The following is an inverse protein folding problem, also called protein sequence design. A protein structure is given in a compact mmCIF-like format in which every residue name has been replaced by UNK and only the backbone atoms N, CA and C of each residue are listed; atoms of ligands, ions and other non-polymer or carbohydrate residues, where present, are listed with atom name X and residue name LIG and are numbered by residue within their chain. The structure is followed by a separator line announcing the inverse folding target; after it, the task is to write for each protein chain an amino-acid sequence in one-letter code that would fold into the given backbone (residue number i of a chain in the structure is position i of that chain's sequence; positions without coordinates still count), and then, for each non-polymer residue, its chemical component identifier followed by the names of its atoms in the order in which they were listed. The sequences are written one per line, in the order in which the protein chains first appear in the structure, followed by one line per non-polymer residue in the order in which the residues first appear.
data_IF_773033773516
#
_entry.id   IF_773033773516
#
_cell.length_a   1.000
_cell.length_b   1.000
_cell.length_c   1.000
_cell.angle_alpha   90.00
_cell.angle_beta   90.00
_cell.angle_gamma   90.00
#
_symmetry.space_group_name_H-M   'P 1'
#
loop_
_entity.id
_entity.type
_entity.pdbx_description
1 polymer ?
#
# COMPACT_ATOMS: atom_id res chain seq x y z
N UNK A 1 31.55 0.84 -3.49
CA UNK A 1 33.39 1.17 -3.49
C UNK A 1 33.46 0.26 -2.22
N UNK A 2 33.65 -0.91 -2.63
CA UNK A 2 34.59 -2.11 -1.55
C UNK A 2 35.53 -1.46 -1.46
N UNK A 3 36.38 -1.28 -0.51
CA UNK A 3 37.71 -1.25 0.57
C UNK A 3 38.12 -2.55 0.83
N UNK A 4 39.39 -2.19 1.02
CA UNK A 4 40.56 -3.83 1.29
C UNK A 4 41.45 -3.26 2.27
N UNK A 5 41.44 -4.27 3.09
CA UNK A 5 42.52 -3.65 4.63
C UNK A 5 44.05 -3.40 3.85
N UNK A 6 44.90 -3.06 4.25
CA UNK A 6 46.14 -2.16 3.56
C UNK A 6 46.90 -3.26 4.08
N UNK A 7 46.56 -3.64 5.50
CA UNK A 7 47.27 -4.90 6.62
C UNK A 7 47.56 -6.50 6.14
N UNK A 8 46.14 -6.74 5.63
CA UNK A 8 45.87 -8.11 5.63
C UNK A 8 44.95 -8.47 4.05
N UNK A 9 44.57 -7.73 3.30
CA UNK A 9 43.82 -7.57 2.17
C UNK A 9 42.55 -8.13 2.41
N UNK A 10 42.03 -7.96 3.67
CA UNK A 10 40.78 -8.74 3.59
C UNK A 10 39.64 -7.48 3.65
N UNK A 11 38.25 -7.19 3.44
CA UNK A 11 37.19 -6.15 2.71
C UNK A 11 36.85 -5.78 4.15
N UNK A 12 36.89 -3.98 4.19
CA UNK A 12 36.78 -3.72 4.91
C UNK A 12 35.48 -3.06 5.45
N UNK A 13 34.70 -2.99 6.77
CA UNK A 13 33.42 -3.40 7.39
C UNK A 13 33.56 -1.29 7.71
N UNK A 14 32.41 -0.81 7.33
CA UNK A 14 32.33 0.06 7.67
C UNK A 14 31.12 0.34 8.93
N UNK A 15 31.56 0.80 10.30
CA UNK A 15 31.13 0.99 11.82
C UNK A 15 31.05 2.03 12.21
N UNK A 16 30.44 2.16 13.45
CA UNK A 16 30.32 3.43 13.85
C UNK A 16 31.39 3.22 15.12
N UNK A 17 31.73 4.69 15.16
CA UNK A 17 33.28 4.54 16.18
C UNK A 17 32.36 5.10 17.60
N UNK A 18 33.14 5.00 18.52
CA UNK A 18 32.67 5.38 19.89
C UNK A 18 32.37 7.16 19.89
N UNK A 19 32.62 7.66 19.22
CA UNK A 19 32.83 9.28 18.90
C UNK A 19 31.65 9.46 17.59
N UNK A 20 31.00 8.66 17.33
CA UNK A 20 29.74 8.70 16.54
C UNK A 20 29.96 9.13 15.39
N UNK A 21 31.55 9.10 14.87
CA UNK A 21 31.77 9.15 13.43
C UNK A 21 31.96 7.40 12.73
N UNK A 22 31.98 7.76 11.65
CA UNK A 22 32.09 6.35 10.77
C UNK A 22 33.47 5.72 10.57
N UNK A 23 33.67 4.55 10.67
CA UNK A 23 35.17 4.21 10.15
C UNK A 23 35.12 3.05 9.66
N UNK A 24 36.70 2.89 8.60
CA UNK A 24 36.82 1.70 8.43
C UNK A 24 37.06 0.52 9.55
N UNK A 25 36.72 -0.57 9.27
CA UNK A 25 37.37 -1.48 10.59
C UNK A 25 37.51 -3.06 9.57
N UNK A 26 38.54 -3.39 9.83
CA UNK A 26 38.70 -4.68 9.67
C UNK A 26 38.48 -5.84 10.53
N UNK A 27 37.69 -6.81 10.29
CA UNK A 27 37.22 -8.18 11.13
C UNK A 27 38.48 -8.92 11.38
N UNK A 28 39.42 -9.31 10.88
CA UNK A 28 40.48 -9.95 10.43
C UNK A 28 41.50 -9.57 11.20
N UNK A 29 42.25 -8.54 11.02
CA UNK A 29 43.43 -7.61 11.55
C UNK A 29 42.68 -6.40 12.53
N UNK A 30 43.38 -5.61 13.66
CA UNK A 30 43.24 -4.67 14.34
C UNK A 30 43.47 -2.98 13.65
N UNK A 31 43.27 -2.90 12.14
CA UNK A 31 43.53 -2.04 11.03
C UNK A 31 41.90 -1.22 11.59
N UNK A 32 42.13 0.04 11.71
CA UNK A 32 41.02 0.65 11.66
C UNK A 32 41.40 2.26 11.25
N UNK A 33 40.41 2.88 10.10
CA UNK A 33 40.56 3.83 9.37
C UNK A 33 39.23 4.49 9.33
N UNK A 34 39.36 6.11 10.10
CA UNK A 34 38.44 6.99 10.65
C UNK A 34 38.14 7.87 9.34
N UNK A 35 37.14 7.86 9.33
CA UNK A 35 36.39 8.30 7.82
C UNK A 35 36.87 10.04 8.58
N UNK A 36 37.60 11.11 7.97
CA UNK A 36 37.54 12.57 7.87
C UNK A 36 36.72 13.17 6.32
N UNK A 37 36.39 12.63 5.58
CA UNK A 37 35.79 12.91 4.20
C UNK A 37 34.61 12.57 3.99
N UNK A 38 33.50 13.59 3.35
CA UNK A 38 32.57 12.69 3.02
C UNK A 38 33.31 12.02 1.76
N UNK A 39 32.79 10.68 1.71
CA UNK A 39 32.63 9.44 0.59
C UNK A 39 31.74 9.78 -0.61
N UNK A 40 31.76 9.97 -1.96
CA UNK A 40 31.07 10.30 -2.34
C UNK A 40 31.24 9.44 -3.88
N UNK A 41 30.47 8.31 -4.22
CA UNK A 41 31.00 8.19 -5.94
C UNK A 41 29.73 8.19 -6.67
N UNK A 42 30.06 9.07 -7.68
CA UNK A 42 29.41 9.22 -9.03
C UNK A 42 29.95 8.34 -10.13
N UNK A 43 28.63 7.52 -10.16
CA UNK A 43 28.45 6.16 -11.53
C UNK A 43 27.28 7.22 -12.81
N UNK A 44 28.37 7.66 -13.87
CA UNK A 44 27.78 7.98 -14.78
C UNK A 44 27.82 6.92 -16.09
N UNK A 45 26.04 6.44 -16.37
CA UNK A 45 25.77 5.49 -16.86
C UNK A 45 26.46 5.94 -18.80
N UNK A 46 27.16 4.92 -19.15
CA UNK A 46 27.12 5.16 -20.47
C UNK A 46 26.30 4.81 -21.44
N UNK A 47 25.61 5.52 -21.75
CA UNK A 47 24.71 5.98 -23.08
C UNK A 47 25.01 4.76 -24.00
N UNK A 48 24.05 4.51 -24.57
CA UNK A 48 24.16 3.15 -25.88
C UNK A 48 24.28 3.92 -26.62
N UNK A 49 25.21 4.21 -27.72
CA UNK A 49 25.66 4.21 -29.27
C UNK A 49 24.45 4.04 -30.26
N UNK A 50 24.20 5.26 -30.69
CA UNK A 50 23.19 4.96 -31.74
C UNK A 50 23.11 3.51 -33.04
N UNK A 51 24.20 3.21 -33.26
CA UNK A 51 24.43 2.12 -34.16
C UNK A 51 24.55 1.02 -32.89
N UNK A 52 24.36 0.78 -31.49
CA UNK A 52 23.90 -0.09 -30.79
C UNK A 52 22.45 -0.32 -30.82
N UNK A 53 21.83 0.62 -31.11
CA UNK A 53 20.34 0.78 -30.56
C UNK A 53 19.77 0.60 -32.42
N UNK A 54 20.13 1.15 -33.06
CA UNK A 54 19.51 1.21 -34.37
C UNK A 54 20.40 -0.18 -35.57
N UNK A 55 21.26 -0.68 -34.96
CA UNK A 55 22.32 -1.40 -35.81
C UNK A 55 22.65 -1.29 -36.69
N UNK A 56 24.49 -1.25 -37.10
CA UNK A 56 25.26 -0.59 -37.68
C UNK A 56 25.32 -1.54 -38.96
N UNK A 57 26.02 -0.62 -40.27
CA UNK A 57 26.17 -1.58 -41.72
C UNK A 57 26.18 -3.69 -41.17
N UNK A 58 27.05 -3.87 -40.00
CA UNK A 58 26.62 -5.12 -39.75
C UNK A 58 25.50 -6.00 -39.25
N UNK A 59 24.61 -5.33 -38.94
CA UNK A 59 23.27 -5.50 -38.79
C UNK A 59 22.51 -5.76 -40.07
N UNK A 60 22.43 -5.31 -40.94
CA UNK A 60 22.19 -5.36 -42.03
C UNK A 60 22.38 -6.71 -43.39
N UNK A 61 23.75 -7.29 -42.51
CA UNK A 61 24.78 -8.28 -43.76
C UNK A 61 24.04 -9.02 -43.90
N UNK A 62 23.29 -9.46 -42.90
CA UNK A 62 22.37 -11.22 -42.51
C UNK A 62 20.97 -11.17 -42.65
N UNK A 63 20.22 -10.03 -43.05
CA UNK A 63 18.78 -9.68 -43.45
C UNK A 63 18.19 -10.33 -44.43
N UNK A 64 16.80 -11.05 -43.75
CA UNK A 64 16.13 -11.65 -44.88
C UNK A 64 15.30 -10.23 -46.05
N UNK A 65 15.38 -10.64 -47.15
CA UNK A 65 14.93 -9.90 -48.29
C UNK A 65 14.11 -10.32 -48.79
N UNK A 66 13.48 -9.65 -49.72
CA UNK A 66 12.24 -9.74 -50.24
C UNK A 66 12.50 -8.84 -51.76
N UNK A 67 12.01 -9.48 -52.81
CA UNK A 67 12.26 -8.61 -54.25
C UNK A 67 11.00 -7.55 -53.96
N UNK A 68 10.92 -6.48 -53.88
CA UNK A 68 10.22 -5.38 -53.85
C UNK A 68 10.26 -4.38 -53.77
N UNK A 69 10.33 -3.63 -55.25
CA UNK A 69 10.23 -1.95 -55.39
C UNK A 69 10.34 -0.81 -54.59
N UNK A 70 11.09 -0.34 -53.99
CA UNK A 70 10.96 0.97 -53.46
C UNK A 70 10.29 2.07 -54.52
N UNK A 71 8.87 2.46 -53.62
CA UNK A 71 8.14 3.51 -54.54
C UNK A 71 8.94 4.74 -54.54
N UNK A 72 9.90 5.00 -53.67
CA UNK A 72 10.53 6.43 -53.70
C UNK A 72 12.25 6.32 -54.16
N UNK A 73 12.70 5.51 -54.46
CA UNK A 73 14.18 5.24 -54.70
C UNK A 73 14.08 4.31 -55.45
N UNK A 74 12.89 3.36 -56.76
CA UNK A 74 13.07 1.98 -57.74
C UNK A 74 14.12 1.42 -57.02
N UNK A 75 14.30 0.96 -55.86
CA UNK A 75 15.18 0.02 -55.59
C UNK A 75 14.84 -1.37 -55.41
N UNK A 76 15.07 -2.46 -56.19
CA UNK A 76 14.03 -3.58 -56.59
C UNK A 76 14.55 -4.64 -55.26
N UNK A 77 14.96 -4.39 -54.42
CA UNK A 77 14.66 -4.99 -53.14
C UNK A 77 14.55 -4.61 -51.71
N UNK A 78 13.47 -5.20 -51.28
CA UNK A 78 13.31 -4.71 -49.53
C UNK A 78 13.58 -5.94 -48.87
N UNK A 79 14.43 -5.06 -47.37
CA UNK A 79 14.86 -6.05 -46.22
C UNK A 79 14.16 -5.37 -45.24
N UNK A 80 13.86 -6.70 -45.09
CA UNK A 80 12.94 -6.68 -43.30
C UNK A 80 13.40 -7.43 -42.36
N UNK A 81 13.03 -6.82 -41.26
CA UNK A 81 13.37 -7.73 -40.19
C UNK A 81 12.11 -8.00 -39.24
N UNK A 82 11.92 -9.02 -39.05
CA UNK A 82 10.80 -9.56 -38.56
C UNK A 82 11.53 -8.89 -37.30
N UNK A 83 11.04 -7.91 -37.03
CA UNK A 83 10.85 -7.72 -35.28
C UNK A 83 10.07 -8.30 -34.57
N UNK A 84 10.01 -9.62 -34.22
CA UNK A 84 9.33 -10.42 -33.42
C UNK A 84 9.17 -9.46 -32.20
N UNK A 85 7.65 -8.39 -32.16
CA UNK A 85 7.83 -7.97 -30.83
C UNK A 85 7.96 -9.10 -29.42
N UNK A 86 9.19 -9.32 -29.56
CA UNK A 86 9.60 -10.13 -27.60
C UNK A 86 8.15 -9.16 -27.31
N UNK A 87 7.02 -9.97 -27.00
CA UNK A 87 6.15 -9.96 -26.28
C UNK A 87 7.55 -9.42 -24.66
N UNK A 88 8.23 -9.18 -24.57
CA UNK A 88 8.90 -8.79 -22.95
C UNK A 88 7.58 -9.02 -22.29
N UNK A 89 7.18 -9.84 -21.63
CA UNK A 89 6.77 -10.39 -20.51
C UNK A 89 7.16 -9.09 -19.88
N UNK A 90 6.58 -8.17 -19.53
CA UNK A 90 6.81 -6.81 -19.04
C UNK A 90 7.02 -7.84 -17.63
N UNK A 91 8.63 -8.10 -17.32
CA UNK A 91 9.09 -8.73 -16.10
C UNK A 91 7.88 -8.44 -14.87
N UNK A 92 6.82 -8.90 -14.90
CA UNK A 92 5.75 -8.90 -13.99
C UNK A 92 6.41 -8.34 -12.87
N UNK A 93 6.17 -7.63 -12.12
CA UNK A 93 7.39 -7.04 -10.94
C UNK A 93 6.56 -7.29 -10.26
N UNK A 94 6.80 -8.37 -9.67
CA UNK A 94 6.51 -9.50 -8.56
C UNK A 94 6.20 -8.16 -7.72
N UNK A 95 5.25 -8.47 -7.13
CA UNK A 95 4.54 -7.69 -5.81
C UNK A 95 5.73 -8.28 -4.55
N UNK A 96 6.17 -7.92 -4.02
CA UNK A 96 6.98 -8.06 -2.97
C UNK A 96 5.57 -8.00 -1.62
N UNK A 97 6.06 -9.43 -1.07
CA UNK A 97 5.15 -10.23 0.10
C UNK A 97 6.13 -9.52 1.26
N UNK A 98 5.73 -8.64 2.39
CA UNK A 98 6.73 -8.05 3.35
C UNK A 98 6.12 -8.83 4.74
N UNK A 99 6.98 -9.44 5.71
CA UNK A 99 5.89 -9.71 7.02
C UNK A 99 6.18 -8.48 7.40
N UNK A 100 4.86 -8.35 8.20
CA UNK A 100 4.55 -7.28 9.53
C UNK A 100 5.41 -7.42 10.57
N UNK A 101 6.11 -8.77 10.61
CA UNK A 101 7.33 -8.68 11.73
C UNK A 101 8.40 -7.94 11.62
N UNK A 102 8.88 -7.29 10.41
CA UNK A 102 10.08 -7.05 9.93
C UNK A 102 9.41 -5.44 10.75
N UNK A 103 11.23 -5.07 11.28
CA UNK A 103 11.10 -3.73 12.34
C UNK A 103 10.87 -2.32 11.63
N UNK A 104 11.13 -2.44 10.53
CA UNK A 104 10.70 -1.10 9.00
C UNK A 104 9.53 -1.36 8.24
N UNK A 105 8.68 -2.51 8.32
CA UNK A 105 7.53 -2.75 7.42
C UNK A 105 6.20 -1.72 7.73
N UNK A 106 5.99 -0.99 8.80
CA UNK A 106 5.07 -0.36 8.78
C UNK A 106 5.20 1.03 8.08
N UNK A 107 6.41 1.67 8.38
CA UNK A 107 7.34 2.83 7.53
C UNK A 107 7.05 2.29 5.85
N UNK A 108 7.21 1.00 5.78
CA UNK A 108 7.60 0.86 4.35
C UNK A 108 6.39 0.81 3.57
N UNK A 109 5.35 0.60 4.54
CA UNK A 109 3.57 0.67 4.18
C UNK A 109 3.68 1.77 4.06
N UNK A 110 3.67 2.55 4.63
CA UNK A 110 3.60 4.39 4.66
C UNK A 110 3.86 5.07 3.40
N UNK A 111 5.31 4.54 3.29
CA UNK A 111 6.02 5.16 1.79
C UNK A 111 5.29 4.48 0.61
N UNK A 112 4.86 3.48 0.43
CA UNK A 112 3.96 2.82 -0.72
C UNK A 112 3.03 3.89 -0.55
N UNK A 113 2.48 4.21 0.10
CA UNK A 113 1.17 5.39 0.10
C UNK A 113 1.28 6.48 -0.01
N UNK A 114 2.28 7.14 0.29
CA UNK A 114 2.94 8.08 0.25
C UNK A 114 3.27 8.45 -1.59
N UNK A 115 3.65 7.28 -2.34
CA UNK A 115 3.99 7.25 -3.62
C UNK A 115 2.37 7.08 -4.12
N UNK A 116 1.23 7.03 -3.95
CA UNK A 116 -0.10 6.88 -4.63
C UNK A 116 -0.69 5.31 -4.96
N UNK A 117 0.18 4.39 -3.86
CA UNK A 117 0.47 3.41 -4.86
C UNK A 117 -0.67 2.75 -3.87
N UNK A 118 -1.54 1.72 -3.92
CA UNK A 118 -2.31 0.40 -3.39
C UNK A 118 -1.59 -0.88 -2.62
N UNK A 119 -1.83 -0.81 -1.24
CA UNK A 119 -1.08 -1.61 -0.54
C UNK A 119 -2.45 -2.95 0.34
N UNK A 120 -1.81 -4.49 0.18
CA UNK A 120 -2.56 -5.07 1.44
C UNK A 120 -1.99 -4.98 2.75
N UNK A 121 -2.72 -5.21 3.58
CA UNK A 121 -2.50 -4.91 5.00
C UNK A 121 -3.62 -5.68 5.94
N UNK A 122 -3.10 -6.80 7.04
CA UNK A 122 -3.89 -6.78 7.66
C UNK A 122 -4.91 -6.20 8.52
N UNK A 123 -5.89 -6.84 9.54
CA UNK A 123 -6.42 -5.74 10.17
C UNK A 123 -6.87 -6.68 11.55
N UNK A 124 -7.69 -6.16 12.44
CA UNK A 124 -8.16 -6.90 12.99
C UNK A 124 -9.53 -8.20 12.97
N UNK A 125 -10.29 -8.13 11.81
CA UNK A 125 -11.27 -8.71 11.52
C UNK A 125 -10.80 -9.64 9.68
N UNK A 126 -10.43 -8.43 8.76
CA UNK A 126 -9.69 -9.34 7.35
C UNK A 126 -8.79 -8.39 7.18
N UNK A 127 -8.14 -9.05 5.67
CA UNK A 127 -7.25 -8.37 4.93
C UNK A 127 -7.67 -7.23 4.15
N UNK A 128 -7.19 -6.08 3.76
CA UNK A 128 -7.75 -5.44 3.70
C UNK A 128 -6.80 -4.63 2.32
N UNK A 129 -7.39 -3.70 1.64
CA UNK A 129 -6.53 -3.00 0.33
C UNK A 129 -6.69 -1.45 1.28
N UNK A 130 -5.35 -1.05 1.15
CA UNK A 130 -5.49 0.24 1.90
C UNK A 130 -4.44 1.26 1.05
N UNK A 131 -5.08 2.34 0.98
CA UNK A 131 -4.38 3.83 0.26
C UNK A 131 -4.36 5.64 0.54
N UNK A 132 -4.04 6.19 0.40
CA UNK A 132 -3.92 7.59 0.69
C UNK A 132 -5.25 7.56 0.41
N UNK A 133 -6.15 8.34 1.35
CA UNK A 133 -7.81 8.67 1.40
C UNK A 133 -7.59 10.02 0.41
N UNK A 134 -6.77 10.95 0.70
CA UNK A 134 -6.64 12.63 0.27
C UNK A 134 -5.83 12.23 -1.60
N UNK A 135 -5.16 10.81 -1.63
CA UNK A 135 -4.79 11.10 -3.37
C UNK A 135 -5.99 10.30 -4.56
N UNK A 136 -6.26 11.08 -4.96
CA UNK A 136 -7.15 10.98 -5.94
C UNK A 136 -6.57 9.67 -7.32
N UNK A 137 -5.60 9.81 -7.59
CA UNK A 137 -4.93 8.76 -8.27
C UNK A 137 -5.20 7.30 -7.70
N UNK A 138 -4.53 7.13 -6.18
CA UNK A 138 -4.88 6.01 -5.01
C UNK A 138 -5.96 5.76 -4.85
N UNK A 139 -6.77 6.51 -4.66
CA UNK A 139 -8.86 5.78 -4.83
C UNK A 139 -9.52 5.51 -6.50
N UNK A 140 -9.17 6.16 -7.38
CA UNK A 140 -9.17 5.51 -8.44
C UNK A 140 -8.74 4.36 -9.07
N UNK A 141 -7.44 4.14 -8.81
CA UNK A 141 -6.58 2.89 -8.65
C UNK A 141 -7.39 1.81 -7.53
N UNK A 142 -7.75 1.76 -6.44
CA UNK A 142 -8.42 1.13 -5.18
C UNK A 142 -9.97 0.44 -6.34
N UNK A 143 -10.55 1.59 -6.45
CA UNK A 143 -11.91 1.13 -7.42
C UNK A 143 -11.67 0.09 -8.11
N UNK A 144 -10.91 0.33 -9.48
CA UNK A 144 -10.64 -0.07 -10.36
C UNK A 144 -10.20 -1.81 -10.46
N UNK A 145 -9.04 -2.04 -8.91
CA UNK A 145 -8.74 -3.61 -8.63
C UNK A 145 -9.69 -4.21 -8.33
N UNK A 146 -10.63 -3.64 -7.56
CA UNK A 146 -11.80 -4.25 -6.70
C UNK A 146 -12.40 -4.78 -8.28
N UNK A 147 -12.80 -3.93 -9.25
CA UNK A 147 -13.96 -4.17 -10.34
C UNK A 147 -15.64 -3.41 -9.50
N UNK A 148 -14.98 -2.33 -8.50
CA UNK A 148 -16.14 -2.21 -7.69
C UNK A 148 -16.82 -1.10 -8.29
N UNK A 149 -18.13 -0.74 -8.06
CA UNK A 149 -19.13 0.45 -8.44
C UNK A 149 -18.52 1.50 -7.16
N UNK A 150 -18.04 3.26 -7.85
CA UNK A 150 -17.89 3.40 -7.06
C UNK A 150 -18.86 4.15 -5.90
N UNK A 151 -19.94 3.40 -6.34
CA UNK A 151 -21.27 3.83 -5.31
C UNK A 151 -21.48 3.49 -4.40
N UNK A 152 -20.07 2.28 -4.39
CA UNK A 152 -19.69 1.73 -2.77
C UNK A 152 -19.07 2.27 -1.75
N UNK A 153 -19.65 2.77 -0.80
CA UNK A 153 -18.68 3.59 -0.06
C UNK A 153 -17.14 2.67 0.51
N UNK A 154 -16.19 3.55 0.80
CA UNK A 154 -15.29 2.96 0.92
C UNK A 154 -14.92 3.54 2.58
N UNK A 155 -14.09 2.89 3.70
CA UNK A 155 -14.24 3.67 4.85
C UNK A 155 -12.55 3.78 5.10
N UNK A 156 -12.67 5.00 5.64
CA UNK A 156 -10.60 5.08 6.10
C UNK A 156 -10.70 4.71 7.74
N UNK A 157 -9.18 4.39 7.85
CA UNK A 157 -8.77 3.79 8.81
C UNK A 157 -8.03 5.42 9.50
N UNK A 158 -7.94 5.08 10.52
CA UNK A 158 -6.86 6.18 11.77
C UNK A 158 -6.65 5.61 12.57
N UNK A 159 -5.18 6.31 13.39
CA UNK A 159 -4.89 5.54 14.71
C UNK A 159 -5.51 6.45 16.02
N UNK A 160 -5.87 7.28 15.63
CA UNK A 160 -6.43 7.93 16.89
C UNK A 160 -7.73 8.28 17.16
N UNK A 161 -8.54 8.35 18.62
CA UNK A 161 -9.88 8.66 18.22
C UNK A 161 -10.10 10.03 18.20
N UNK A 162 -9.06 10.72 18.15
CA UNK A 162 -9.05 12.31 17.75
C UNK A 162 -8.69 12.83 16.34
N UNK A 163 -8.16 11.89 15.62
CA UNK A 163 -8.58 11.30 14.33
C UNK A 163 -10.12 11.89 13.59
N UNK A 164 -10.39 10.85 14.46
CA UNK A 164 -11.99 10.66 14.33
C UNK A 164 -13.10 12.59 13.77
N UNK A 165 -12.44 12.87 14.55
CA UNK A 165 -13.31 14.29 14.88
C UNK A 165 -12.45 15.21 13.69
N UNK A 166 -10.98 14.65 13.17
CA UNK A 166 -10.21 15.65 12.26
C UNK A 166 -11.31 15.45 10.72
N UNK A 167 -11.74 13.90 11.08
CA UNK A 167 -12.41 13.63 9.24
C UNK A 167 -13.50 13.37 9.14
N UNK A 168 -14.29 13.06 10.49
CA UNK A 168 -16.00 13.07 10.68
C UNK A 168 -16.13 14.20 12.07
N UNK A 169 -17.53 14.26 11.74
CA UNK A 169 -18.46 15.30 12.01
C UNK A 169 -18.62 14.96 13.57
N UNK A 170 -17.76 14.63 14.67
CA UNK A 170 -18.19 13.93 15.71
C UNK A 170 -18.20 14.55 17.09
N UNK A 171 -18.43 15.41 16.99
CA UNK A 171 -19.12 16.85 18.00
C UNK A 171 -19.67 16.13 19.18
N UNK A 172 -20.63 15.60 19.33
CA UNK A 172 -21.71 14.99 19.80
C UNK A 172 -21.45 13.54 20.30
N UNK A 173 -20.61 13.27 20.22
CA UNK A 173 -20.10 11.74 20.56
C UNK A 173 -18.91 11.98 21.84
N UNK A 174 -19.09 11.84 23.10
CA UNK A 174 -18.12 11.84 24.00
C UNK A 174 -16.84 11.25 23.74
N UNK A 175 -15.74 11.33 24.06
CA UNK A 175 -14.49 10.56 24.12
C UNK A 175 -14.58 9.02 25.26
N UNK A 176 -15.45 9.16 26.28
CA UNK A 176 -15.79 7.42 27.06
C UNK A 176 -16.63 6.65 26.47
N UNK A 177 -17.50 7.20 25.22
CA UNK A 177 -18.36 6.91 24.14
C UNK A 177 -17.27 5.86 23.18
N UNK A 178 -16.40 6.74 22.51
CA UNK A 178 -15.71 5.97 21.61
C UNK A 178 -14.53 5.54 22.26
N UNK A 179 -14.31 5.88 23.30
CA UNK A 179 -12.81 4.49 24.05
C UNK A 179 -13.91 3.47 24.12
N UNK A 180 -15.13 3.47 24.73
CA UNK A 180 -15.35 2.17 24.79
C UNK A 180 -15.76 1.16 23.29
N UNK A 181 -15.60 2.01 22.52
CA UNK A 181 -15.92 1.08 21.45
C UNK A 181 -14.59 0.80 20.23
N UNK A 182 -13.97 1.68 20.35
CA UNK A 182 -12.50 1.81 19.62
C UNK A 182 -11.53 1.93 20.38
N UNK A 183 -10.17 0.68 19.80
CA UNK A 183 -10.41 0.60 18.99
C UNK A 183 -10.63 -1.18 18.82
N UNK A 184 -11.40 -1.42 17.53
CA UNK A 184 -12.20 -2.43 17.70
C UNK A 184 -12.85 -2.94 16.34
N UNK A 185 -13.62 -3.92 16.19
CA UNK A 185 -14.39 -4.20 15.06
C UNK A 185 -15.68 -3.82 14.40
N UNK A 186 -15.56 -2.20 14.29
CA UNK A 186 -16.54 -0.99 14.22
C UNK A 186 -15.99 -0.03 13.44
N UNK A 187 -17.32 0.09 12.53
CA UNK A 187 -16.55 1.35 11.47
C UNK A 187 -17.91 2.29 12.28
N UNK A 188 -17.67 3.58 12.30
CA UNK A 188 -18.83 4.25 12.49
C UNK A 188 -19.05 5.31 11.52
N UNK A 189 -20.03 5.78 11.18
CA UNK A 189 -20.57 6.18 9.52
C UNK A 189 -20.86 7.87 10.32
N UNK A 190 -20.62 8.93 9.71
CA UNK A 190 -20.76 10.91 10.06
C UNK A 190 -20.36 11.21 8.65
N UNK A 191 -21.15 12.57 9.20
CA UNK A 191 -20.81 13.53 7.99
C UNK A 191 -19.52 13.96 7.73
N UNK A 192 -18.66 13.80 6.71
CA UNK A 192 -17.35 14.40 6.56
C UNK A 192 -16.94 15.97 6.82
N UNK A 193 -15.83 16.48 7.21
CA UNK A 193 -15.62 17.60 7.59
C UNK A 193 -14.95 17.86 6.17
N UNK A 194 -14.47 18.79 5.81
CA UNK A 194 -13.98 19.85 4.49
C UNK A 194 -12.64 19.12 4.68
N UNK A 195 -11.65 18.74 5.45
CA UNK A 195 -10.52 17.88 5.58
C UNK A 195 -10.42 17.17 4.62
N UNK A 196 -11.20 16.06 4.32
CA UNK A 196 -11.62 15.50 3.37
C UNK A 196 -12.38 15.59 2.39
N UNK A 197 -11.29 16.33 1.36
CA UNK A 197 -11.99 16.69 0.44
C UNK A 197 -12.11 16.09 -1.22
N UNK A 198 -11.14 14.71 -1.00
CA UNK A 198 -10.82 14.13 -2.43
C UNK A 198 -12.25 13.59 -2.90
N UNK A 199 -12.95 13.89 -4.35
CA UNK A 199 -14.29 13.91 -4.77
C UNK A 199 -14.14 12.67 -5.22
N UNK A 200 -13.45 11.52 -5.51
CA UNK A 200 -13.31 10.49 -5.81
C UNK A 200 -13.50 9.22 -4.63
N UNK A 201 -13.74 10.06 -3.42
CA UNK A 201 -13.83 9.12 -2.44
C UNK A 201 -15.38 9.12 -1.62
N UNK A 202 -15.70 8.03 -2.08
CA UNK A 202 -17.31 8.15 -2.38
C UNK A 202 -17.88 8.97 -2.99
N UNK A 203 -18.03 9.22 -3.57
CA UNK A 203 -18.91 10.45 -4.73
C UNK A 203 -20.61 10.06 -4.44
N UNK A 204 -21.38 11.22 -4.69
CA UNK A 204 -22.26 11.51 -4.34
C UNK A 204 -23.08 10.77 -2.92
N UNK A 205 -21.98 10.99 -1.63
CA UNK A 205 -22.44 10.83 -0.06
C UNK A 205 -21.50 12.08 0.49
N UNK A 206 -22.05 12.67 1.52
CA UNK A 206 -21.31 13.62 2.49
C UNK A 206 -20.35 12.98 3.34
N UNK A 207 -20.99 11.40 3.69
CA UNK A 207 -20.85 10.68 5.09
C UNK A 207 -19.61 9.81 4.67
N UNK A 208 -18.94 9.21 5.70
CA UNK A 208 -17.43 8.88 5.81
C UNK A 208 -17.50 7.52 6.81
N UNK A 209 -17.33 6.83 6.39
CA UNK A 209 -17.09 5.67 7.33
C UNK A 209 -15.51 5.57 8.05
N UNK A 210 -15.76 5.65 9.53
CA UNK A 210 -14.01 5.73 10.12
C UNK A 210 -14.15 4.13 11.03
N UNK A 211 -12.49 3.99 10.89
CA UNK A 211 -12.54 3.00 12.08
C UNK A 211 -11.18 3.12 12.28
N UNK A 212 -11.06 2.89 13.98
CA UNK A 212 -9.70 2.30 14.11
C UNK A 212 -9.39 0.80 14.52
N UNK A 213 -9.14 0.20 13.61
CA UNK A 213 -8.83 -1.65 13.73
C UNK A 213 -8.23 -2.24 15.27
N UNK A 214 -8.15 -2.46 15.89
CA UNK A 214 -7.44 -3.66 17.18
C UNK A 214 -6.23 -4.10 16.19
N UNK A 215 -5.12 -4.06 15.82
CA UNK A 215 -4.45 -4.45 15.41
C UNK A 215 -3.09 -3.05 14.59
N UNK A 216 -1.99 -4.35 16.17
CA UNK A 216 -0.80 -3.25 15.89
C UNK A 216 -0.40 -2.47 14.78
N UNK A 217 -0.18 -3.50 13.70
CA UNK A 217 0.60 -3.13 12.50
C UNK A 217 -0.24 -2.36 11.60
N UNK A 218 -1.20 -2.29 11.35
CA UNK A 218 -2.33 -0.98 10.74
C UNK A 218 -2.45 0.23 11.38
N UNK A 219 -2.25 -0.35 12.68
CA UNK A 219 -2.28 1.04 13.46
C UNK A 219 -0.78 2.11 13.65
N UNK A 220 0.41 1.43 13.33
CA UNK A 220 1.57 2.31 13.16
C UNK A 220 1.78 2.49 11.83
N UNK A 221 1.28 1.66 10.66
CA UNK A 221 0.87 2.41 9.40
C UNK A 221 0.05 3.26 9.59
N UNK A 222 -0.94 3.42 9.73
CA UNK A 222 -1.81 4.80 10.04
C UNK A 222 -0.59 6.00 10.85
N UNK A 223 -0.51 5.91 11.98
CA UNK A 223 0.22 6.69 12.80
C UNK A 223 1.85 7.36 11.85
N UNK A 224 2.69 6.14 11.85
CA UNK A 224 3.64 6.42 10.60
C UNK A 224 2.97 7.94 9.22
N UNK A 225 2.00 7.41 8.77
CA UNK A 225 1.50 7.85 7.76
C UNK A 225 0.69 9.31 7.68
N UNK A 226 0.15 9.53 8.81
CA UNK A 226 0.19 10.52 9.45
C UNK A 226 -1.20 11.21 8.51
N UNK A 227 -1.90 10.48 8.13
CA UNK A 227 -2.88 10.62 6.24
C UNK A 227 -3.78 10.09 6.94
N UNK A 228 -5.37 10.23 6.28
CA UNK A 228 -6.30 8.79 6.69
C UNK A 228 -6.29 7.90 5.51
N UNK A 229 -6.10 7.21 5.68
CA UNK A 229 -6.28 5.51 4.98
C UNK A 229 -7.79 5.25 4.60
N UNK A 230 -7.89 5.19 3.31
CA UNK A 230 -8.94 4.63 2.60
C UNK A 230 -8.70 3.21 2.60
N UNK A 231 -9.48 2.12 3.46
CA UNK A 231 -9.44 0.72 3.73
C UNK A 231 -10.77 0.27 3.06
N UNK A 232 -10.94 -1.07 2.34
CA UNK A 232 -11.40 -2.10 2.27
C UNK A 232 -11.01 -3.20 1.99
N UNK A 233 -11.85 -4.19 2.34
CA UNK A 233 -11.72 -5.78 2.26
C UNK A 233 -10.75 -6.13 1.02
N UNK A 234 -9.56 -7.35 1.29
CA UNK A 234 -8.41 -7.56 0.05
C UNK A 234 -9.57 -8.98 -0.82
N UNK A 235 -10.37 -8.36 -1.49
CA UNK A 235 -11.06 -9.37 -2.56
C UNK A 235 -11.65 -8.41 -3.95
N UNK A 236 -12.03 -9.28 -4.87
CA UNK A 236 -13.28 -8.61 -5.87
C UNK A 236 -14.00 -8.32 -5.08
N UNK A 237 -14.96 -7.30 -5.68
CA UNK A 237 -16.19 -7.19 -5.60
C UNK A 237 -17.34 -8.06 -5.68
N UNK A 238 -18.14 -8.18 -4.50
CA UNK A 238 -19.03 -9.38 -3.86
C UNK A 238 -18.16 -11.22 -3.93
N UNK A 239 -17.15 -11.30 -3.62
CA UNK A 239 -16.45 -12.20 -3.20
C UNK A 239 -16.48 -11.99 -1.97
N UNK A 240 -15.95 -13.34 -1.30
CA UNK A 240 -15.86 -13.33 -0.02
C UNK A 240 -14.34 -12.82 1.05
N UNK A 241 -14.51 -12.53 2.32
CA UNK A 241 -13.26 -11.58 2.47
C UNK A 241 -12.34 -12.64 2.92
N UNK A 242 -11.31 -12.38 2.66
CA UNK A 242 -10.23 -12.95 2.79
C UNK A 242 -9.11 -13.21 4.45
N UNK A 243 -8.81 -13.48 4.52
CA UNK A 243 -7.93 -14.03 6.07
C UNK A 243 -6.68 -14.58 5.78
N UNK A 244 -5.94 -14.69 4.82
CA UNK A 244 -4.35 -15.23 4.21
C UNK A 244 -4.62 -13.96 3.04
N UNK A 245 -2.82 -14.11 3.09
CA UNK A 245 -2.37 -13.59 1.59
C UNK A 245 -2.78 -14.31 0.51
N UNK A 246 -2.77 -15.74 0.89
CA UNK A 246 -2.93 -16.75 -0.48
C UNK A 246 -4.38 -16.76 -1.45
N UNK A 247 -5.22 -16.29 -0.49
CA UNK A 247 -6.64 -15.89 -0.94
C UNK A 247 -6.90 -15.00 -1.79
N UNK A 248 -5.69 -14.11 -1.88
CA UNK A 248 -5.88 -13.10 -3.13
C UNK A 248 -5.04 -12.62 -3.94
N UNK A 249 -3.99 -13.69 -4.27
CA UNK A 249 -2.83 -13.42 -5.14
C UNK A 249 -3.23 -12.92 -6.45
N UNK A 250 -4.62 -13.14 -6.79
CA UNK A 250 -4.93 -12.43 -8.34
C UNK A 250 -4.95 -11.31 -8.14
N UNK A 251 -4.92 -10.71 -6.73
CA UNK A 251 -4.53 -8.91 -7.31
C UNK A 251 -3.46 -8.37 -7.25
N UNK A 252 -2.60 -9.14 -6.51
CA UNK A 252 -0.88 -9.07 -6.58
C UNK A 252 -0.45 -7.60 -7.39
N UNK A 253 -0.67 -8.14 -9.19
CA UNK A 253 -0.19 -7.34 -9.99
C UNK A 253 -0.18 -6.22 -10.40
N UNK A 254 -1.30 -5.78 -9.20
CA UNK A 254 -2.03 -4.49 -9.13
C UNK A 254 -1.78 -3.40 -7.94
N UNK A 255 -0.88 -4.18 -6.79
CA UNK A 255 -0.78 -3.66 -5.79
C UNK A 255 0.90 -3.16 -5.74
N UNK A 256 1.19 -2.04 -4.82
CA UNK A 256 2.68 -1.64 -4.61
C UNK A 256 3.03 -2.82 -3.64
N UNK A 257 2.73 -3.34 -2.69
CA UNK A 257 3.27 -4.50 -1.75
C UNK A 257 1.93 -5.26 -1.20
N UNK A 258 2.47 -6.39 -0.68
CA UNK A 258 0.97 -6.98 0.42
C UNK A 258 1.77 -7.28 1.23
N UNK A 259 1.72 -6.95 2.86
CA UNK A 259 1.97 -7.24 4.21
C UNK A 259 1.45 -8.65 4.78
N UNK A 260 2.11 -9.06 5.09
CA UNK A 260 1.76 -10.75 5.71
C UNK A 260 1.99 -10.34 7.43
N UNK A 261 0.55 -10.51 8.05
CA UNK A 261 0.26 -10.67 9.01
C UNK A 261 0.21 -12.02 9.29
N UNK A 262 0.00 -12.95 8.47
CA UNK A 262 -0.54 -14.57 8.64
C UNK A 262 -1.89 -15.17 8.71
N UNK A 263 -2.49 -16.16 9.25
CA UNK A 263 -3.70 -16.16 9.20
C UNK A 263 -4.14 -15.44 10.36
N UNK A 264 -5.30 -15.22 9.56
CA UNK A 264 -6.23 -13.59 10.61
C UNK A 264 -7.41 -14.80 11.25
N UNK A 265 -7.90 -14.53 12.31
CA UNK A 265 -9.21 -14.93 13.26
C UNK A 265 -8.57 -16.77 13.11
N UNK A 266 -7.60 -17.01 13.90
CA UNK A 266 -7.48 -18.33 13.95
C UNK A 266 -8.29 -19.18 15.33
N UNK A 267 -9.17 -18.58 15.43
CA UNK A 267 -10.43 -19.11 16.57
C UNK A 267 -11.60 -20.04 15.78
N UNK A 268 -11.98 -21.03 16.29
CA UNK A 268 -13.20 -21.76 16.09
C UNK A 268 -14.40 -21.15 14.81
N UNK A 269 -14.36 -20.07 15.02
CA UNK A 269 -15.37 -19.56 13.80
C UNK A 269 -14.40 -18.96 12.88
N UNK A 270 -14.53 -19.53 11.51
CA UNK A 270 -13.63 -19.03 10.50
C UNK A 270 -14.71 -18.07 10.06
N UNK A 271 -15.24 -16.86 10.69
CA UNK A 271 -16.03 -15.99 10.25
C UNK A 271 -15.45 -14.47 9.70
N UNK A 272 -15.33 -14.97 8.33
CA UNK A 272 -15.08 -14.21 6.89
C UNK A 272 -16.09 -12.60 6.95
N UNK A 273 -16.72 -12.42 8.19
CA UNK A 273 -17.58 -11.09 8.30
C UNK A 273 -16.60 -10.10 8.71
N UNK A 274 -17.01 -9.03 8.13
CA UNK A 274 -16.17 -7.83 8.54
C UNK A 274 -16.41 -6.66 9.54
N UNK A 275 -15.95 -5.76 10.32
CA UNK A 275 -16.43 -4.91 11.07
C UNK A 275 -18.16 -4.61 11.22
N UNK A 276 -18.87 -4.38 11.87
CA UNK A 276 -19.73 -3.93 12.47
C UNK A 276 -20.15 -2.47 11.85
N UNK A 277 -20.65 -2.29 10.97
CA UNK A 277 -20.96 -0.47 10.12
C UNK A 277 -22.11 0.30 10.86
N UNK A 278 -21.98 1.08 11.54
CA UNK A 278 -23.47 1.99 12.15
C UNK A 278 -22.65 3.37 11.69
N UNK A 279 -24.33 3.88 11.28
CA UNK A 279 -24.27 5.16 11.21
C UNK A 279 -24.56 6.18 12.58
N UNK A 280 -24.05 7.13 13.10
CA UNK A 280 -24.29 7.82 13.90
C UNK A 280 -23.99 9.24 13.67
N UNK A 281 -24.34 9.38 12.76
CA UNK A 281 -24.23 11.24 12.30
C UNK A 281 -25.36 11.61 12.51
N UNK A 282 -26.25 10.90 12.94
CA UNK A 282 -27.75 11.18 14.09
C UNK A 282 -27.48 11.76 15.53
N UNK A 283 -27.23 12.94 15.88
CA UNK A 283 -27.27 13.24 17.44
C UNK A 283 -28.58 12.28 18.49
N UNK A 284 -28.02 11.48 19.59
CA UNK A 284 -28.83 10.74 20.01
C UNK A 284 -29.34 9.48 19.58
N UNK A 285 -29.00 9.23 17.99
CA UNK A 285 -29.72 7.72 17.44
C UNK A 285 -28.60 7.17 16.85
N UNK A 286 -28.40 5.58 16.37
CA UNK A 286 -27.91 4.91 15.65
C UNK A 286 -28.44 4.38 14.53
N UNK A 287 -28.30 3.84 13.30
CA UNK A 287 -28.44 2.97 12.28
C UNK A 287 -27.65 1.67 11.92
N UNK A 288 -28.25 0.74 11.98
CA UNK A 288 -27.04 -0.49 11.74
C UNK A 288 -27.46 -0.48 10.35
N UNK A 289 -26.04 -0.37 9.57
CA UNK A 289 -26.16 -0.38 7.90
C UNK A 289 -25.44 -1.96 7.67
N UNK A 290 -24.73 -2.01 8.55
CA UNK A 290 -24.45 -3.80 8.50
C UNK A 290 -23.71 -4.17 9.79
N UNK A 291 -23.92 -5.77 9.69
CA UNK A 291 -23.78 -6.27 10.77
C UNK A 291 -22.43 -7.28 10.59
N UNK A 292 -21.72 -6.88 11.56
CA UNK A 292 -20.26 -7.55 11.42
C UNK A 292 -20.04 -8.00 12.66
N UNK A 293 -18.97 -8.42 13.01
CA UNK A 293 -17.90 -8.86 13.85
C UNK A 293 -18.49 -8.12 15.77
N UNK A 294 -18.34 -9.10 16.76
CA UNK A 294 -19.18 -8.29 17.51
C UNK A 294 -20.48 -7.22 17.78
N UNK A 295 -21.68 -7.64 16.73
CA UNK A 295 -22.22 -6.55 16.57
C UNK A 295 -23.29 -6.43 17.99
N UNK A 296 -23.55 -7.51 18.78
CA UNK A 296 -24.41 -7.40 20.05
C UNK A 296 -23.63 -6.76 21.18
N UNK A 297 -22.16 -7.20 21.47
CA UNK A 297 -21.60 -6.46 22.29
C UNK A 297 -21.31 -4.57 22.13
N UNK A 298 -21.82 -4.20 20.90
CA UNK A 298 -21.37 -2.81 20.62
C UNK A 298 -23.35 -2.39 20.44
N UNK A 299 -24.31 -2.91 20.56
CA UNK A 299 -25.77 -2.61 20.53
C UNK A 299 -25.61 -2.54 22.29
N UNK A 300 -25.08 -3.37 23.48
CA UNK A 300 -24.88 -3.34 24.74
C UNK A 300 -24.37 -1.68 24.99
N UNK A 301 -23.16 -1.48 24.68
CA UNK A 301 -22.63 -0.09 24.29
C UNK A 301 -23.65 1.13 24.04
N UNK A 302 -24.48 1.22 22.95
CA UNK A 302 -25.43 1.96 22.84
C UNK A 302 -26.50 1.81 23.70
N UNK A 303 -27.24 1.08 23.87
CA UNK A 303 -28.54 0.81 25.21
C UNK A 303 -27.48 1.66 26.50
N UNK A 304 -26.24 1.17 26.51
CA UNK A 304 -26.18 1.76 28.50
C UNK A 304 -25.59 3.14 28.12
N UNK A 305 -25.08 3.91 26.58
CA UNK A 305 -24.86 5.29 26.56
C UNK A 305 -26.50 6.35 26.19
N UNK A 306 -27.51 5.39 26.36
CA UNK A 306 -28.64 5.82 25.81
C UNK A 306 -29.35 6.58 24.27
N UNK A 307 -27.86 6.02 23.61
CA UNK A 307 -28.84 6.07 21.93
C UNK A 307 -30.03 5.15 21.48
N UNK A 308 -31.00 5.45 20.72
CA UNK A 308 -32.08 4.57 20.42
C UNK A 308 -31.71 4.46 18.86
N UNK A 309 -32.35 3.29 18.64
CA UNK A 309 -31.87 2.37 16.94
C UNK A 309 -33.09 3.45 16.12
N UNK A 310 -32.63 3.68 14.87
CA UNK A 310 -33.22 4.09 13.87
C UNK A 310 -34.19 3.29 12.89
N UNK A 311 -35.25 3.00 12.50
CA UNK A 311 -35.55 1.68 11.60
C UNK A 311 -35.29 1.68 10.47
#
# INVERSE_FOLDING_TARGET
MVQFCPTCANILMIEEGHDCRLRYACNTCPYIYNIRKKVSTRTYPKLKELDYIMGGAAAWENVDSTDAVCPKCNHGKAYFIVRYKSVLKKKEKMTPIIPCSDLLSFKTAADYMSNGLVIAVPTDTIYGLACSANCPEAIRKLYSIKGRDSAKPVAICVSHINDIRKWGQAKHLSDNFLHSLLPGPLTIVLERTTALNNPYLNPGTSKIGIRIPKHDFINKVTESFDMPVALTSANFSNEPSTLSVREFEPLYPHLGAVFDGGLLNQGLDKNRTGSTVVDLSMVGYYKIIRKGISYESIIDVFEKYGLASLP
#
